data_IF_845099014378
#
_entry.id   IF_845099014378
#
_cell.length_a   1.000
_cell.length_b   1.000
_cell.length_c   1.000
_cell.angle_alpha   90.00
_cell.angle_beta   90.00
_cell.angle_gamma   90.00
#
_symmetry.space_group_name_H-M   'P 1'
#
loop_
_entity.id
_entity.type
_entity.pdbx_description
1 polymer ?
#
# COMPACT_ATOMS: atom_id res chain seq x y z
N UNK A 1 4.82 -15.85 12.86
CA UNK A 1 5.47 -16.68 12.71
C UNK A 1 6.72 -16.61 11.34
N UNK A 2 6.04 -16.61 10.00
CA UNK A 2 6.98 -16.31 9.04
C UNK A 2 7.57 -14.95 9.17
N UNK A 3 7.32 -13.58 9.61
CA UNK A 3 8.24 -12.53 9.97
C UNK A 3 9.39 -12.71 10.49
N UNK A 4 9.24 -13.82 11.57
CA UNK A 4 10.36 -14.36 12.68
C UNK A 4 11.47 -14.91 12.22
N UNK A 5 10.94 -16.03 11.00
CA UNK A 5 11.49 -16.86 10.23
C UNK A 5 12.27 -16.02 9.49
N UNK A 6 12.09 -14.91 8.18
CA UNK A 6 12.54 -14.26 7.65
C UNK A 6 13.63 -13.48 8.32
N UNK A 7 13.05 -13.28 9.74
CA UNK A 7 14.31 -12.66 10.25
C UNK A 7 14.44 -11.18 11.42
N UNK A 8 12.49 -11.13 10.83
CA UNK A 8 12.19 -9.55 11.49
C UNK A 8 12.02 -9.48 13.18
N UNK A 9 12.36 -8.72 13.86
CA UNK A 9 11.25 -8.61 15.55
C UNK A 9 10.08 -8.46 14.79
N UNK A 10 9.06 -8.96 15.84
CA UNK A 10 8.01 -8.61 15.74
C UNK A 10 7.39 -8.38 16.83
N UNK A 11 5.90 -7.14 16.29
CA UNK A 11 5.52 -6.83 17.99
C UNK A 11 4.18 -6.68 18.00
N UNK A 12 2.85 -6.78 18.72
CA UNK A 12 1.71 -6.15 18.51
C UNK A 12 1.55 -5.17 17.65
N UNK A 13 0.06 -4.55 17.11
CA UNK A 13 0.21 -3.52 16.54
C UNK A 13 0.46 -2.35 17.04
N UNK A 14 -0.09 -2.06 18.06
CA UNK A 14 0.30 -0.79 18.85
C UNK A 14 1.22 -0.54 19.42
N UNK A 15 2.50 -1.66 19.78
CA UNK A 15 3.59 -1.10 20.00
C UNK A 15 4.40 -1.12 18.54
N UNK A 16 4.34 -1.55 17.61
CA UNK A 16 5.29 -1.40 16.70
C UNK A 16 4.36 0.16 16.45
N UNK A 17 3.21 0.80 16.44
CA UNK A 17 3.22 1.96 16.25
C UNK A 17 3.59 3.40 16.91
N UNK A 18 3.84 2.92 18.23
CA UNK A 18 4.67 3.58 19.65
C UNK A 18 6.29 3.45 19.47
N UNK A 19 6.90 2.68 18.30
CA UNK A 19 7.89 2.91 18.22
C UNK A 19 8.36 3.66 16.87
N UNK A 20 7.14 3.83 16.35
CA UNK A 20 7.52 4.14 14.36
C UNK A 20 7.24 5.37 14.35
N UNK A 21 8.38 6.21 13.38
CA UNK A 21 8.00 7.26 13.11
C UNK A 21 7.02 7.24 11.62
N UNK A 22 7.27 5.85 10.87
CA UNK A 22 6.48 5.71 9.95
C UNK A 22 5.64 4.04 9.54
N UNK A 23 4.51 4.28 9.82
CA UNK A 23 3.78 3.53 9.96
C UNK A 23 2.88 3.11 8.24
N UNK A 24 3.42 1.82 7.94
CA UNK A 24 2.90 1.25 6.57
C UNK A 24 1.93 -0.09 6.99
N UNK A 25 0.38 0.81 6.49
CA UNK A 25 -0.74 -0.13 6.57
C UNK A 25 -0.72 -1.21 5.89
N UNK A 26 -0.71 -2.36 5.73
CA UNK A 26 -0.93 -3.75 4.60
C UNK A 26 -1.44 -4.59 4.84
N UNK A 27 -2.40 -4.24 5.64
CA UNK A 27 -3.20 -5.42 6.40
C UNK A 27 -4.65 -5.54 5.14
N UNK A 28 -5.35 -6.22 4.74
CA UNK A 28 -6.22 -6.33 4.19
C UNK A 28 -7.26 -4.91 4.31
N UNK A 29 -7.97 -4.40 3.49
CA UNK A 29 -8.46 -3.07 3.05
C UNK A 29 -9.90 -3.47 4.24
N UNK A 30 -10.76 -4.33 4.17
CA UNK A 30 -11.46 -4.55 4.87
C UNK A 30 -11.40 -4.49 6.12
N UNK A 31 -10.33 -5.18 7.27
CA UNK A 31 -9.88 -5.00 8.46
C UNK A 31 -9.30 -4.04 8.61
N UNK A 32 -8.81 -3.26 8.08
CA UNK A 32 -7.64 -1.49 7.98
C UNK A 32 -8.45 -0.69 9.02
N UNK A 33 -9.77 -0.43 8.95
CA UNK A 33 -10.74 0.46 9.92
C UNK A 33 -10.85 -0.17 11.41
N UNK A 34 -11.18 -1.33 12.05
CA UNK A 34 -11.25 -1.74 13.15
C UNK A 34 -9.83 -2.04 13.54
N UNK A 35 -8.55 -2.49 12.83
CA UNK A 35 -7.36 -2.21 13.27
C UNK A 35 -6.66 -0.85 13.41
N UNK A 36 -7.42 0.43 12.58
CA UNK A 36 -6.89 1.40 12.46
C UNK A 36 -7.40 2.17 13.97
N UNK A 37 -8.76 2.07 14.39
CA UNK A 37 -9.21 2.60 15.27
C UNK A 37 -8.79 1.82 16.53
N UNK A 38 -8.54 0.84 16.62
CA UNK A 38 -8.05 0.07 17.93
C UNK A 38 -6.90 0.29 18.27
N UNK A 39 -5.66 0.08 17.11
CA UNK A 39 -4.15 -0.45 17.60
C UNK A 39 -3.57 0.58 17.44
N UNK A 40 -3.74 1.58 15.73
CA UNK A 40 -3.17 2.49 15.05
C UNK A 40 -3.19 4.12 16.33
N UNK A 41 -4.06 4.05 15.43
CA UNK A 41 -4.74 6.11 16.28
C UNK A 41 -4.88 6.29 17.29
N UNK A 42 -4.58 5.60 18.41
CA UNK A 42 -4.54 6.04 19.74
C UNK A 42 -3.03 6.01 20.35
N UNK A 43 -2.18 5.58 19.38
CA UNK A 43 -0.91 5.14 19.70
C UNK A 43 0.33 6.26 18.98
N UNK A 44 -0.80 6.89 17.85
CA UNK A 44 -0.04 7.94 16.65
C UNK A 44 0.35 9.06 17.38
N UNK A 45 1.85 9.59 17.46
CA UNK A 45 2.03 11.04 17.51
C UNK A 45 2.08 12.16 16.53
N UNK A 46 1.94 13.56 16.71
CA UNK A 46 2.62 14.65 15.94
C UNK A 46 3.53 14.23 15.38
N UNK A 47 3.61 14.34 14.01
CA UNK A 47 4.67 14.39 12.91
C UNK A 47 4.95 12.64 12.35
N UNK A 48 4.16 12.09 13.26
CA UNK A 48 4.12 10.92 12.55
C UNK A 48 3.70 10.98 10.83
N UNK A 49 4.11 9.80 9.93
CA UNK A 49 3.59 9.46 8.94
C UNK A 49 3.05 8.20 8.56
N UNK A 50 1.34 7.91 8.10
CA UNK A 50 0.87 6.79 7.84
C UNK A 50 0.72 6.56 6.28
N UNK A 51 1.42 5.26 5.91
CA UNK A 51 1.41 5.40 4.94
C UNK A 51 0.39 3.95 4.53
N UNK A 52 -0.23 4.07 3.20
CA UNK A 52 -0.58 3.03 2.61
C UNK A 52 -0.25 2.45 0.91
N UNK A 53 -0.66 1.14 0.80
CA UNK A 53 -0.24 0.23 -0.43
C UNK A 53 -1.47 0.40 -1.38
N UNK A 54 -2.72 0.96 -1.16
CA UNK A 54 -3.59 0.84 -1.93
C UNK A 54 -4.73 2.39 -1.48
N UNK A 55 -5.37 2.80 -1.84
CA UNK A 55 -6.13 4.21 -1.79
C UNK A 55 -7.18 4.08 -0.84
N UNK A 56 -8.11 2.71 -0.85
CA UNK A 56 -9.54 2.48 -0.28
C UNK A 56 -9.75 3.31 0.58
N UNK A 57 -9.28 2.96 2.06
CA UNK A 57 -9.82 3.24 3.23
C UNK A 57 -9.67 4.95 3.47
N UNK A 58 -8.96 5.49 2.80
CA UNK A 58 -8.93 6.78 2.53
C UNK A 58 -9.58 7.67 1.96
N UNK A 59 -9.73 6.98 0.38
CA UNK A 59 -10.52 7.45 -0.84
C UNK A 59 -12.17 7.61 0.00
N UNK A 60 -13.00 6.52 0.48
CA UNK A 60 -14.17 6.10 0.70
C UNK A 60 -14.10 6.71 2.41
N UNK A 61 -13.22 7.65 2.84
CA UNK A 61 -13.09 8.17 4.06
C UNK A 61 -13.43 7.08 5.13
N UNK A 62 -13.53 5.82 5.08
CA UNK A 62 -13.54 4.64 5.92
C UNK A 62 -12.13 5.08 7.47
N UNK A 63 -11.08 5.62 6.98
CA UNK A 63 -10.19 5.78 7.76
C UNK A 63 -9.96 7.53 7.73
N UNK A 64 -9.90 8.01 9.21
CA UNK A 64 -9.70 9.80 8.88
C UNK A 64 -8.25 10.08 10.18
N UNK A 65 -7.31 10.18 9.11
CA UNK A 65 -6.01 10.32 9.77
C UNK A 65 -5.71 11.61 11.05
N UNK A 66 -5.58 11.76 11.90
CA UNK A 66 -5.27 13.16 12.75
C UNK A 66 -4.38 14.01 11.87
N UNK A 67 -4.86 15.71 11.86
CA UNK A 67 -4.59 16.63 10.98
C UNK A 67 -2.97 16.99 11.36
N UNK A 68 -2.34 16.61 11.76
CA UNK A 68 -1.08 16.48 12.72
C UNK A 68 0.08 15.37 11.89
N UNK A 69 -0.18 14.29 10.98
CA UNK A 69 0.16 13.07 10.64
C UNK A 69 0.00 13.51 9.42
N UNK A 70 1.59 12.69 8.91
CA UNK A 70 1.58 12.92 6.73
C UNK A 70 0.64 11.30 6.65
N UNK A 71 0.12 11.56 5.74
CA UNK A 71 -0.52 10.61 4.99
C UNK A 71 -0.04 10.49 3.43
N UNK A 72 0.42 9.41 3.23
CA UNK A 72 1.26 8.83 1.69
C UNK A 72 0.66 7.58 1.41
N UNK A 73 1.15 7.23 0.27
CA UNK A 73 0.56 6.18 -0.56
C UNK A 73 2.10 5.30 -1.16
N UNK A 74 2.24 4.26 -1.59
CA UNK A 74 3.28 3.86 -2.23
C UNK A 74 2.44 2.62 -2.52
N UNK A 75 2.43 2.62 -3.97
CA UNK A 75 1.20 1.55 -4.39
C UNK A 75 2.06 0.50 -5.68
N UNK A 76 2.88 -0.39 -5.74
CA UNK A 76 3.32 -0.98 -6.81
C UNK A 76 1.96 -1.98 -7.42
N UNK A 77 2.32 -1.71 -8.78
CA UNK A 77 1.68 -2.08 -9.69
C UNK A 77 1.88 -3.66 -9.79
N UNK A 78 1.81 -4.64 -9.42
CA UNK A 78 1.65 -5.83 -9.25
C UNK A 78 1.48 -6.72 -7.79
N UNK A 79 1.84 -8.14 -8.17
CA UNK A 79 1.33 -8.69 -6.77
C UNK A 79 2.54 -8.43 -6.16
N UNK A 80 2.35 -8.86 -4.65
CA UNK A 80 3.49 -9.08 -3.33
C UNK A 80 4.98 -9.53 -3.78
N UNK A 81 4.69 -10.88 -4.23
CA UNK A 81 5.76 -12.03 -4.34
C UNK A 81 6.47 -11.78 -5.73
N UNK A 82 5.58 -10.72 -6.57
CA UNK A 82 6.67 -10.44 -7.85
C UNK A 82 7.44 -9.24 -7.46
N UNK A 83 7.17 -8.75 -6.31
CA UNK A 83 7.83 -6.73 -6.14
C UNK A 83 8.82 -7.59 -5.12
N UNK A 84 8.79 -8.99 -4.80
CA UNK A 84 10.02 -9.05 -3.80
C UNK A 84 11.37 -9.95 -4.90
N UNK A 85 10.21 -10.86 -5.33
CA UNK A 85 11.45 -11.14 -6.81
C UNK A 85 11.90 -10.40 -7.50
N UNK A 86 11.47 -9.71 -7.83
CA UNK A 86 11.87 -8.73 -9.16
C UNK A 86 13.05 -7.87 -8.02
N UNK A 87 12.93 -7.28 -7.33
CA UNK A 87 14.01 -6.64 -6.47
C UNK A 87 15.16 -7.74 -6.41
N UNK A 88 15.01 -8.69 -5.57
CA UNK A 88 16.23 -9.24 -5.85
C UNK A 88 16.68 -9.41 -6.88
N UNK A 89 16.50 -9.70 -8.14
CA UNK A 89 17.05 -10.15 -8.94
C UNK A 89 17.42 -8.51 -9.88
N UNK A 90 17.98 -7.46 -9.12
CA UNK A 90 18.03 -6.31 -9.31
C UNK A 90 17.58 -5.45 -9.96
N UNK A 91 16.03 -5.76 -10.20
CA UNK A 91 14.75 -5.21 -11.05
C UNK A 91 13.99 -4.34 -10.20
N UNK A 92 12.69 -4.34 -10.31
CA UNK A 92 11.76 -3.71 -9.85
C UNK A 92 10.10 -3.48 -10.42
N UNK A 93 9.26 -3.45 -9.60
CA UNK A 93 7.66 -3.20 -10.46
C UNK A 93 7.44 -1.34 -9.83
N UNK A 94 6.56 -1.27 -11.34
CA UNK A 94 6.63 0.37 -11.12
C UNK A 94 5.55 0.43 -10.20
N UNK A 95 5.88 1.79 -9.82
CA UNK A 95 4.44 2.09 -8.34
C UNK A 95 4.06 3.89 -8.78
N UNK A 96 2.80 3.64 -8.20
CA UNK A 96 2.09 5.08 -8.23
C UNK A 96 2.62 5.42 -6.90
N UNK A 97 2.78 6.86 -6.59
CA UNK A 97 2.67 7.63 -5.25
C UNK A 97 1.63 8.55 -5.20
N UNK A 98 1.29 9.23 -4.22
CA UNK A 98 0.55 10.08 -3.63
C UNK A 98 0.58 10.48 -2.15
N UNK A 99 0.39 11.78 -2.25
CA UNK A 99 0.07 12.14 -0.90
C UNK A 99 -1.28 13.03 -0.72
N UNK A 100 -1.80 12.79 0.47
CA UNK A 100 -3.44 13.04 1.20
C UNK A 100 -2.93 14.01 2.01
N UNK A 101 -2.34 14.11 2.55
CA UNK A 101 -1.62 14.95 3.59
C UNK A 101 -0.58 15.36 4.09
N UNK A 102 0.29 16.08 3.95
CA UNK A 102 1.21 16.98 4.49
C UNK A 102 1.40 18.11 5.17
N UNK A 103 1.41 17.06 6.32
CA UNK A 103 1.84 18.36 8.00
C UNK A 103 2.84 18.41 8.64
N UNK A 104 3.65 17.56 8.02
CA UNK A 104 5.29 17.70 8.17
C UNK A 104 6.03 18.88 7.21
N UNK A 105 5.33 18.90 5.67
CA UNK A 105 6.02 19.51 4.54
C UNK A 105 7.15 18.17 4.43
N UNK A 106 7.08 17.08 4.14
CA UNK A 106 8.02 15.88 4.04
C UNK A 106 6.98 14.75 3.61
N UNK A 107 5.92 14.74 3.29
CA UNK A 107 5.33 13.43 2.96
C UNK A 107 5.51 12.75 1.54
N UNK A 108 5.91 13.97 0.61
CA UNK A 108 6.21 13.49 -0.28
C UNK A 108 7.66 13.04 -0.44
N UNK A 109 8.42 13.61 0.07
CA UNK A 109 9.98 12.94 0.12
C UNK A 109 9.79 11.37 0.74
N UNK A 110 9.05 11.26 2.26
CA UNK A 110 8.73 9.78 2.45
C UNK A 110 8.11 9.12 1.20
N UNK A 111 6.99 9.59 0.75
CA UNK A 111 6.40 8.49 -0.41
C UNK A 111 7.06 7.97 -1.33
N UNK A 112 7.92 9.14 -1.63
CA UNK A 112 9.11 8.58 -2.83
C UNK A 112 10.68 7.89 -2.84
N UNK A 113 10.66 8.40 -1.23
CA UNK A 113 11.98 6.91 -0.60
C UNK A 113 11.08 5.93 -0.29
N UNK A 114 10.16 5.86 0.31
CA UNK A 114 9.59 4.54 0.47
C UNK A 114 9.63 3.57 -0.91
N UNK A 115 8.88 4.33 -1.56
CA UNK A 115 8.90 3.99 -3.23
C UNK A 115 10.00 3.11 -3.64
N UNK A 116 11.15 4.12 -3.32
CA UNK A 116 12.38 3.68 -3.76
C UNK A 116 13.12 2.79 -3.03
N UNK A 117 12.66 2.73 -1.53
CA UNK A 117 13.39 1.58 -0.83
C UNK A 117 12.69 0.32 -0.96
N UNK A 118 11.10 0.27 -1.59
CA UNK A 118 11.14 -1.40 -2.14
C UNK A 118 11.52 -1.69 -3.41
N UNK A 119 12.27 -0.96 -4.28
CA UNK A 119 12.69 -1.07 -5.51
C UNK A 119 12.09 0.06 -6.99
N UNK A 120 10.57 0.31 -6.56
CA UNK A 120 9.74 1.02 -7.40
C UNK A 120 10.79 1.89 -8.30
N UNK A 121 11.68 2.71 -7.78
CA UNK A 121 12.35 3.87 -8.43
C UNK A 121 13.01 3.22 -9.31
N UNK A 122 13.88 1.99 -10.06
CA UNK A 122 14.64 1.36 -10.63
C UNK A 122 13.53 1.77 -11.99
N UNK A 123 12.21 1.58 -11.89
CA UNK A 123 11.82 1.20 -13.12
C UNK A 123 10.79 2.19 -13.78
N UNK A 124 9.52 3.02 -12.16
CA UNK A 124 8.82 4.17 -12.69
C UNK A 124 8.27 4.31 -11.64
N UNK A 125 8.42 5.75 -11.39
CA UNK A 125 7.11 6.41 -10.30
C UNK A 125 6.87 7.23 -10.85
N UNK A 126 5.46 7.12 -10.44
CA UNK A 126 4.34 8.10 -11.26
C UNK A 126 3.41 8.41 -10.00
N UNK A 127 3.06 9.67 -10.37
CA UNK A 127 2.71 10.63 -9.10
C UNK A 127 1.15 10.34 -9.26
N UNK A 128 0.03 10.21 -8.56
CA UNK A 128 -1.30 9.71 -8.40
C UNK A 128 -1.97 11.08 -7.83
N UNK A 129 -3.36 10.56 -7.46
CA UNK A 129 -4.29 11.30 -6.34
C UNK A 129 -4.42 9.55 -5.54
N UNK A 130 -5.26 9.66 -3.76
CA UNK A 130 -5.43 8.26 -3.82
C UNK A 130 -6.87 8.11 -4.65
N UNK A 131 -7.90 9.28 -5.18
CA UNK A 131 -8.75 8.84 -5.39
C UNK A 131 -8.45 8.00 -7.34
N UNK A 132 -7.49 8.64 -7.96
CA UNK A 132 -7.34 8.48 -9.47
C UNK A 132 -6.91 6.67 -9.07
N UNK A 133 -5.74 6.24 -7.75
CA UNK A 133 -5.06 5.40 -7.66
C UNK A 133 -6.39 4.19 -7.32
N UNK A 134 -7.15 4.29 -6.47
CA UNK A 134 -8.64 3.58 -5.87
C UNK A 134 -9.36 3.03 -6.79
N UNK A 135 -10.02 4.61 -7.52
CA UNK A 135 -10.65 4.03 -9.00
C UNK A 135 -10.03 3.49 -10.16
N UNK A 136 -8.81 3.38 -10.32
CA UNK A 136 -8.14 2.81 -11.37
C UNK A 136 -7.59 1.24 -11.27
N UNK A 137 -7.36 1.14 -9.89
CA UNK A 137 -7.05 -0.22 -9.43
C UNK A 137 -8.28 -1.08 -8.88
N UNK A 138 -8.99 -0.71 -9.00
CA UNK A 138 -10.29 -1.39 -8.32
C UNK A 138 -10.84 -1.89 -10.17
N UNK A 139 -10.70 -0.83 -10.69
CA UNK A 139 -11.59 -0.85 -12.34
C UNK A 139 -10.10 -2.30 -13.12
N UNK A 140 -9.06 -2.02 -12.77
CA UNK A 140 -8.37 -2.96 -13.47
C UNK A 140 -7.97 -4.24 -12.95
N UNK A 141 -8.19 -4.87 -11.49
CA UNK A 141 -8.29 -5.96 -11.44
C UNK A 141 -9.76 -6.49 -11.71
N UNK A 142 -11.05 -5.90 -11.79
CA UNK A 142 -11.98 -6.34 -11.83
C UNK A 142 -12.05 -6.70 -13.21
N UNK A 143 -12.00 -5.66 -14.35
CA UNK A 143 -12.10 -5.87 -15.69
C UNK A 143 -11.53 -6.71 -16.38
N UNK A 144 -9.87 -6.23 -15.55
CA UNK A 144 -8.88 -7.04 -16.65
C UNK A 144 -8.34 -7.80 -16.18
N UNK A 145 -7.74 -7.54 -15.21
CA UNK A 145 -6.48 -8.26 -14.56
C UNK A 145 -6.89 -9.45 -13.67
N UNK A 146 -7.97 -9.54 -13.16
CA UNK A 146 -8.41 -10.50 -12.57
C UNK A 146 -9.53 -11.48 -12.85
N UNK A 147 -10.86 -10.53 -13.05
CA UNK A 147 -11.80 -11.36 -13.65
C UNK A 147 -11.89 -11.41 -15.08
N UNK A 148 -11.44 -10.13 -15.81
CA UNK A 148 -11.43 -10.39 -17.45
C UNK A 148 -11.03 -11.45 -17.62
N UNK A 149 -9.53 -11.50 -17.31
CA UNK A 149 -8.24 -12.66 -17.87
C UNK A 149 -9.04 -14.03 -17.66
N UNK A 150 -9.43 -14.02 -16.14
CA UNK A 150 -9.45 -15.61 -15.97
C UNK A 150 -11.25 -15.94 -16.52
N UNK A 151 -12.15 -15.24 -16.78
CA UNK A 151 -13.04 -15.16 -17.76
C UNK A 151 -12.93 -15.64 -18.59
N UNK A 152 -11.59 -15.02 -19.78
CA UNK A 152 -11.55 -15.69 -21.00
C UNK A 152 -11.06 -16.64 -21.02
N UNK A 153 -10.22 -17.60 -20.15
CA UNK A 153 -9.56 -18.75 -20.05
C UNK A 153 -10.31 -19.65 -19.80
N UNK A 154 -11.82 -19.82 -19.03
CA UNK A 154 -12.53 -20.40 -18.54
C UNK A 154 -12.81 -20.63 -19.90
N UNK A 155 -14.02 -19.49 -20.48
CA UNK A 155 -14.77 -19.29 -22.02
C UNK A 155 -13.73 -19.91 -23.15
N UNK A 156 -12.39 -19.95 -22.94
CA UNK A 156 -11.12 -20.05 -23.91
C UNK A 156 -11.65 -21.85 -23.82
N UNK A 157 -11.28 -22.02 -22.51
CA UNK A 157 -11.11 -23.91 -22.11
C UNK A 157 -12.78 -24.50 -22.62
N UNK A 158 -13.60 -23.78 -21.93
CA UNK A 158 -15.21 -24.30 -22.31
C UNK A 158 -15.67 -24.85 -23.89
N UNK A 159 -15.18 -24.04 -24.33
CA UNK A 159 -15.34 -23.81 -25.77
C UNK A 159 -15.07 -25.00 -26.36
N UNK A 160 -13.79 -25.24 -26.08
CA UNK A 160 -12.53 -26.29 -27.00
C UNK A 160 -13.02 -27.96 -26.19
N UNK A 161 -13.39 -28.15 -25.52
CA UNK A 161 -13.65 -28.87 -24.48
C UNK A 161 -15.29 -29.70 -24.50
#
# INVERSE_FOLDING_TARGET
>A
DKAKEDGFDTYTVAEATKLADVIMILAPDEIQQELYEAEIAPNLEAGNAVGFAHGFNIHFEFIKVPADVDVFMCAPKGPGHLVRRTFEEGFGVPALYAVYQDATGNAKDIAMDWCKGVGAARVGLLETTYKEETEEDLFGEQAVLCGGLTALIEAGFEVLT
#
